data_IF_036566328313
#
_entry.id   IF_036566328313
#
_cell.length_a   1.000
_cell.length_b   1.000
_cell.length_c   1.000
_cell.angle_alpha   90.00
_cell.angle_beta   90.00
_cell.angle_gamma   90.00
#
_symmetry.space_group_name_H-M   'P 1'
#
loop_
_entity.id
_entity.type
_entity.pdbx_description
1 polymer ?
#
# COMPACT_ATOMS: atom_id res chain seq x y z
N UNK A 1 -12.25 -64.53 -59.44
CA UNK A 1 -11.90 -64.95 -58.55
C UNK A 1 -10.85 -64.58 -57.72
N UNK A 2 -10.70 -64.44 -56.56
CA UNK A 2 -8.95 -64.33 -55.35
C UNK A 2 -8.39 -63.20 -55.61
N UNK A 3 -7.59 -62.50 -54.96
CA UNK A 3 -8.13 -62.63 -52.46
C UNK A 3 -6.67 -61.20 -53.11
N UNK A 4 -6.95 -60.71 -51.47
CA UNK A 4 -5.72 -60.73 -50.94
C UNK A 4 -5.15 -58.97 -51.24
N UNK A 5 -5.51 -57.63 -50.34
CA UNK A 5 -5.17 -57.69 -48.95
C UNK A 5 -3.40 -57.20 -48.60
N UNK A 6 -3.48 -55.74 -47.98
CA UNK A 6 -2.46 -55.20 -47.21
C UNK A 6 -1.38 -54.92 -48.29
N UNK A 7 -0.65 -53.58 -48.67
CA UNK A 7 0.06 -52.57 -46.88
C UNK A 7 0.38 -51.17 -47.41
N UNK A 8 -0.08 -50.46 -46.63
CA UNK A 8 0.60 -48.84 -46.19
C UNK A 8 1.28 -48.37 -47.43
N UNK A 9 0.94 -46.83 -46.91
CA UNK A 9 1.34 -45.89 -45.98
C UNK A 9 0.71 -44.70 -45.94
N UNK A 10 0.95 -43.80 -44.37
CA UNK A 10 -0.05 -42.65 -43.64
C UNK A 10 0.89 -41.48 -44.98
N UNK A 11 -0.43 -40.87 -45.09
CA UNK A 11 -0.42 -39.20 -45.18
C UNK A 11 -0.59 -38.40 -43.96
N UNK A 12 0.68 -37.58 -43.60
CA UNK A 12 -0.17 -36.33 -43.45
C UNK A 12 1.14 -35.20 -42.47
N UNK A 13 2.45 -34.91 -43.13
CA UNK A 13 2.80 -33.88 -42.50
C UNK A 13 2.81 -32.54 -41.97
N UNK A 14 2.47 -31.87 -40.74
CA UNK A 14 1.69 -30.99 -40.44
C UNK A 14 2.85 -30.43 -39.81
N UNK A 15 3.60 -29.78 -39.93
CA UNK A 15 4.18 -28.18 -39.41
C UNK A 15 3.39 -27.40 -38.15
N UNK A 16 3.43 -27.69 -36.94
CA UNK A 16 2.46 -26.32 -36.14
C UNK A 16 3.76 -25.26 -35.82
N UNK A 17 3.51 -24.34 -35.83
CA UNK A 17 3.82 -22.70 -35.92
C UNK A 17 4.06 -22.38 -34.28
N UNK A 18 5.61 -22.07 -33.60
CA UNK A 18 5.92 -22.07 -32.84
C UNK A 18 5.12 -20.69 -31.92
N UNK A 19 4.78 -21.18 -31.02
CA UNK A 19 3.86 -19.46 -30.23
C UNK A 19 5.60 -19.26 -29.46
N UNK A 20 5.18 -17.93 -30.13
CA UNK A 20 6.44 -16.78 -29.54
C UNK A 20 5.66 -16.76 -28.04
N UNK A 21 6.16 -16.99 -27.08
CA UNK A 21 5.33 -16.70 -25.53
C UNK A 21 5.77 -15.29 -25.59
N UNK A 22 5.39 -14.53 -25.77
CA UNK A 22 5.37 -13.32 -24.79
C UNK A 22 5.47 -13.27 -23.16
N UNK A 23 6.81 -13.32 -22.72
CA UNK A 23 6.63 -13.39 -21.19
C UNK A 23 5.83 -12.17 -20.88
N UNK A 24 4.36 -11.86 -20.53
CA UNK A 24 3.82 -10.79 -19.37
C UNK A 24 4.47 -10.63 -18.46
N UNK A 25 5.22 -9.55 -17.96
CA UNK A 25 5.38 -9.48 -16.72
C UNK A 25 4.30 -9.06 -16.16
N UNK A 26 3.83 -10.09 -15.42
CA UNK A 26 3.15 -9.85 -14.51
C UNK A 26 3.37 -9.19 -13.05
N UNK A 27 3.90 -7.41 -13.55
CA UNK A 27 4.00 -6.25 -12.33
C UNK A 27 2.20 -6.32 -11.86
N UNK A 28 2.02 -7.14 -10.34
CA UNK A 28 0.58 -7.41 -9.68
C UNK A 28 0.68 -5.72 -9.11
N UNK A 29 -0.16 -5.51 -9.76
CA UNK A 29 -1.19 -4.33 -8.52
C UNK A 29 -1.63 -4.57 -7.60
N UNK A 30 -1.17 -4.19 -6.63
CA UNK A 30 -1.42 -4.83 -5.35
C UNK A 30 -3.25 -4.96 -5.32
N UNK A 31 -3.74 -5.96 -5.00
CA UNK A 31 -4.91 -6.53 -4.46
C UNK A 31 -5.74 -5.58 -3.92
N UNK A 32 -6.56 -4.83 -4.45
CA UNK A 32 -7.84 -3.74 -3.22
C UNK A 32 -8.54 -4.75 -2.20
N UNK A 33 -8.06 -4.13 -0.94
CA UNK A 33 -8.84 -5.19 -0.03
C UNK A 33 -10.27 -4.58 0.04
N UNK A 34 -11.30 -5.58 -0.21
CA UNK A 34 -12.69 -5.77 -0.89
C UNK A 34 -13.85 -5.52 0.60
N UNK A 35 -13.12 -6.25 1.60
CA UNK A 35 -13.67 -6.24 3.06
C UNK A 35 -12.65 -5.25 3.78
N UNK A 36 -13.83 -4.60 4.42
CA UNK A 36 -13.09 -3.62 5.22
C UNK A 36 -13.29 -3.99 6.80
N UNK A 37 -12.74 -3.53 7.77
CA UNK A 37 -13.44 -4.27 9.21
C UNK A 37 -12.03 -4.87 9.69
N UNK A 38 -12.38 -5.43 10.76
CA UNK A 38 -11.56 -6.58 12.29
C UNK A 38 -9.79 -5.96 12.01
N UNK A 39 -10.16 -4.65 12.71
CA UNK A 39 -8.60 -3.94 12.71
C UNK A 39 -7.80 -5.09 14.19
N UNK A 40 -6.98 -5.16 14.05
CA UNK A 40 -5.91 -5.86 14.83
C UNK A 40 -5.51 -5.22 16.49
N UNK A 41 -5.49 -5.27 17.56
CA UNK A 41 -5.38 -4.34 18.59
C UNK A 41 -3.83 -4.34 18.16
N UNK A 42 -2.76 -4.26 17.84
CA UNK A 42 -1.44 -3.26 17.11
C UNK A 42 -1.52 -2.53 16.66
N UNK A 43 -2.81 -3.13 15.46
CA UNK A 43 -2.78 -1.65 14.27
C UNK A 43 -3.30 -0.51 15.04
N UNK A 44 -4.07 -0.57 16.25
CA UNK A 44 -4.61 0.57 17.04
C UNK A 44 -3.35 1.57 17.53
N UNK A 45 -3.76 2.96 16.76
CA UNK A 45 -2.77 3.99 17.50
C UNK A 45 -3.00 4.54 18.59
N UNK A 46 -4.08 4.20 19.17
CA UNK A 46 -4.41 5.10 20.07
C UNK A 46 -4.59 3.49 21.37
N UNK A 47 -3.92 2.98 21.67
CA UNK A 47 -3.34 2.43 22.83
C UNK A 47 -3.93 1.84 24.25
N UNK A 48 -3.82 2.85 25.00
CA UNK A 48 -4.48 3.16 26.37
C UNK A 48 -5.63 4.19 26.47
N UNK A 49 -6.35 3.98 25.11
CA UNK A 49 -7.67 4.33 25.17
C UNK A 49 -8.39 4.50 26.20
N UNK A 50 -8.65 3.33 26.97
CA UNK A 50 -9.24 2.84 27.86
C UNK A 50 -8.93 3.18 29.68
N UNK A 51 -7.87 3.63 29.47
CA UNK A 51 -7.10 4.21 31.01
C UNK A 51 -6.56 3.05 31.39
N UNK A 52 -6.36 1.76 31.20
CA UNK A 52 -6.01 0.49 31.76
C UNK A 52 -4.41 0.49 31.98
N UNK A 53 -3.60 1.32 31.74
CA UNK A 53 -2.47 1.70 31.67
C UNK A 53 -1.94 2.93 32.30
N UNK A 54 -1.33 3.71 32.52
CA UNK A 54 -0.47 4.54 33.55
C UNK A 54 -0.86 5.50 31.99
N UNK A 55 -1.55 6.85 32.38
CA UNK A 55 -1.23 7.66 31.38
C UNK A 55 -0.22 8.98 31.09
N UNK A 56 0.74 8.92 32.56
CA UNK A 56 2.07 9.58 32.30
C UNK A 56 2.78 9.44 31.71
N UNK A 57 3.85 9.88 31.26
CA UNK A 57 4.98 10.19 30.72
C UNK A 57 5.81 8.53 30.58
N UNK A 58 5.96 8.34 31.61
CA UNK A 58 6.46 6.66 32.15
C UNK A 58 5.71 5.80 31.58
N UNK A 59 4.42 5.65 31.70
CA UNK A 59 3.54 4.72 30.82
C UNK A 59 3.24 5.17 29.43
N UNK A 60 3.56 6.50 28.45
CA UNK A 60 3.57 7.09 27.05
C UNK A 60 4.75 6.27 26.48
N UNK A 61 6.09 6.32 27.68
CA UNK A 61 7.70 6.02 26.49
C UNK A 61 7.81 4.20 26.37
N UNK A 62 6.61 3.52 27.31
CA UNK A 62 6.60 2.23 26.80
C UNK A 62 5.82 1.91 26.14
N UNK A 63 4.75 2.59 25.91
CA UNK A 63 4.01 2.03 24.31
C UNK A 63 4.54 2.66 23.25
N UNK A 64 5.42 3.59 23.11
CA UNK A 64 6.16 4.07 21.74
C UNK A 64 5.71 5.60 21.93
N UNK A 65 4.76 6.16 22.52
CA UNK A 65 5.01 7.56 22.60
C UNK A 65 6.28 8.00 22.69
N UNK A 66 6.71 9.24 22.16
CA UNK A 66 7.98 9.68 22.16
C UNK A 66 9.24 9.23 21.34
N UNK A 67 8.53 8.29 20.76
CA UNK A 67 9.91 7.09 19.91
C UNK A 67 10.17 8.07 19.00
N UNK A 68 11.81 8.35 18.97
CA UNK A 68 12.26 8.96 17.70
C UNK A 68 11.56 10.14 17.49
N UNK A 69 11.29 10.86 18.10
CA UNK A 69 10.58 12.48 17.83
C UNK A 69 11.65 12.99 17.19
N UNK A 70 13.09 13.00 17.74
CA UNK A 70 13.85 14.29 17.22
C UNK A 70 14.40 13.98 15.83
N UNK A 71 14.32 12.56 15.67
CA UNK A 71 14.77 12.45 14.25
C UNK A 71 13.34 12.77 13.46
N UNK A 72 11.95 12.71 13.74
CA UNK A 72 11.27 13.00 12.95
C UNK A 72 11.29 14.75 12.61
N UNK A 73 11.95 15.16 13.88
CA UNK A 73 12.50 16.67 13.64
C UNK A 73 13.24 17.05 12.74
N UNK A 74 14.36 16.42 12.45
CA UNK A 74 15.50 16.73 11.71
C UNK A 74 15.12 16.50 10.58
N UNK A 75 14.22 16.24 10.00
CA UNK A 75 14.14 15.78 8.73
C UNK A 75 13.43 16.85 8.27
N UNK A 76 12.71 17.61 8.93
CA UNK A 76 12.31 18.74 8.37
C UNK A 76 10.54 18.92 7.93
N UNK A 77 10.07 20.25 8.19
CA UNK A 77 8.93 20.26 7.99
C UNK A 77 8.01 19.39 6.51
N UNK A 78 8.56 19.82 5.18
CA UNK A 78 8.81 19.17 3.75
C UNK A 78 8.27 17.94 4.13
N UNK A 79 9.26 17.24 4.46
CA UNK A 79 9.09 15.61 4.69
C UNK A 79 7.58 14.96 5.23
N UNK A 80 7.93 15.88 6.54
CA UNK A 80 6.54 15.66 7.08
C UNK A 80 5.03 15.69 6.37
N UNK A 81 5.53 16.83 5.77
CA UNK A 81 3.76 17.19 5.27
C UNK A 81 3.71 16.31 4.06
N UNK A 82 4.96 15.58 3.09
CA UNK A 82 4.64 14.85 1.97
C UNK A 82 4.01 13.05 2.56
N UNK A 83 4.65 12.78 3.60
CA UNK A 83 4.21 11.71 4.40
C UNK A 83 2.75 11.44 5.18
N UNK A 84 2.30 12.93 5.46
CA UNK A 84 0.53 13.43 5.74
C UNK A 84 0.28 13.10 4.59
N UNK A 85 0.41 13.90 3.05
CA UNK A 85 -0.08 13.74 2.21
C UNK A 85 -0.13 12.34 1.70
N UNK A 86 0.49 11.28 1.84
CA UNK A 86 0.80 10.10 1.54
C UNK A 86 0.09 8.97 2.21
N UNK A 87 -0.22 9.14 3.33
CA UNK A 87 -1.03 8.35 4.68
C UNK A 87 -2.27 8.99 4.00
N UNK A 88 -2.72 9.42 3.23
CA UNK A 88 -4.19 10.20 3.13
C UNK A 88 -5.38 10.12 4.16
N UNK A 89 -4.64 10.77 5.46
CA UNK A 89 -5.14 11.38 6.49
C UNK A 89 -6.15 12.31 6.20
N UNK A 90 -7.34 12.11 6.50
CA UNK A 90 -8.27 13.05 6.07
C UNK A 90 -8.68 13.38 7.84
N UNK A 91 -9.06 15.01 7.70
CA UNK A 91 -9.58 15.30 9.24
C UNK A 91 -10.56 14.51 9.95
N UNK A 92 -11.03 14.88 11.36
CA UNK A 92 -11.40 14.15 12.02
C UNK A 92 -12.56 15.02 12.63
N UNK A 93 -12.34 16.32 12.74
CA UNK A 93 -13.40 17.20 12.96
C UNK A 93 -14.75 17.33 12.04
N UNK A 94 -15.50 15.82 11.42
CA UNK A 94 -16.57 16.46 10.61
C UNK A 94 -16.37 16.40 9.01
N UNK A 95 -16.04 17.44 9.18
CA UNK A 95 -15.45 18.25 7.01
C UNK A 95 -14.83 17.59 6.91
N UNK A 96 -14.14 16.54 7.01
CA UNK A 96 -13.14 15.47 5.96
C UNK A 96 -11.95 15.75 5.43
N UNK A 97 -12.05 17.25 5.31
CA UNK A 97 -10.61 18.07 5.05
C UNK A 97 -9.42 17.35 4.66
N UNK A 98 -8.97 17.19 3.53
CA UNK A 98 -7.32 16.27 3.39
C UNK A 98 -6.12 16.96 4.48
N UNK A 99 -5.65 16.42 5.34
CA UNK A 99 -4.78 17.34 6.58
C UNK A 99 -3.44 17.73 5.84
N UNK A 100 -3.08 16.96 5.05
CA UNK A 100 -1.73 17.56 4.37
C UNK A 100 -1.32 17.94 3.69
N UNK A 101 -2.91 18.54 3.11
CA UNK A 101 -3.25 19.99 1.98
C UNK A 101 -3.58 21.46 3.13
N UNK A 102 -4.46 21.05 4.28
CA UNK A 102 -4.50 22.04 5.17
C UNK A 102 -3.19 22.44 5.97
N UNK A 103 -2.27 21.38 6.03
CA UNK A 103 -1.25 21.88 6.93
C UNK A 103 -0.19 22.60 5.68
N UNK A 104 -0.06 22.09 4.69
CA UNK A 104 0.71 22.29 3.53
C UNK A 104 0.60 24.25 2.94
N UNK A 105 -0.96 24.70 3.34
CA UNK A 105 -0.89 26.36 3.81
C UNK A 105 -0.38 27.28 4.55
N UNK A 106 0.29 26.85 5.40
CA UNK A 106 1.29 27.16 6.46
C UNK A 106 2.71 27.53 5.77
N UNK A 107 2.89 26.94 4.60
CA UNK A 107 4.68 26.90 4.17
C UNK A 107 4.05 27.80 3.06
N UNK A 108 3.63 29.40 3.36
CA UNK A 108 3.96 29.98 2.53
C UNK A 108 5.01 30.37 2.25
N UNK A 109 5.89 30.57 1.44
CA UNK A 109 7.01 31.63 0.62
C UNK A 109 6.70 32.89 1.40
N UNK A 110 7.21 33.58 2.11
CA UNK A 110 7.02 35.06 1.96
C UNK A 110 7.02 36.03 0.70
N UNK A 111 5.81 36.06 0.29
CA UNK A 111 5.81 36.62 -1.27
C UNK A 111 6.10 38.09 -0.77
N UNK A 112 6.93 38.65 -1.25
CA UNK A 112 8.00 39.78 -1.04
C UNK A 112 6.86 41.10 -1.72
N UNK A 113 5.44 40.76 -1.15
CA UNK A 113 4.44 42.56 -1.56
C UNK A 113 3.96 42.62 -0.74
#
# INVERSE_FOLDING_TARGET
MASSFIKTRSFFNAARPGHIGVRLLSNGTPEEKRTFGNMKDEDRIFTNLYGRHDWKLKGAMKRGDWYKTKEILLKGSNWILDEIKMSGLRGRGGAGFPTGMKWGFMNKPSDGR
#
